data_IF_759792283621
#
_entry.id   IF_759792283621
#
_cell.length_a   1.000
_cell.length_b   1.000
_cell.length_c   1.000
_cell.angle_alpha   90.00
_cell.angle_beta   90.00
_cell.angle_gamma   90.00
#
_symmetry.space_group_name_H-M   'P 1'
#
loop_
_entity.id
_entity.type
_entity.pdbx_description
1 polymer ?
#
# COMPACT_ATOMS: atom_id res chain seq x y z
N UNK A 1 -12.79 24.51 -17.66
CA UNK A 1 -11.59 22.98 -17.07
C UNK A 1 -10.98 23.25 -15.37
N UNK A 2 -10.80 24.95 -14.82
CA UNK A 2 -10.60 24.73 -13.69
C UNK A 2 -11.38 24.38 -13.01
N UNK A 3 -12.69 24.27 -12.86
CA UNK A 3 -13.89 24.41 -11.95
C UNK A 3 -14.26 22.90 -11.73
N UNK A 4 -14.08 21.87 -13.01
CA UNK A 4 -13.63 20.75 -12.89
C UNK A 4 -12.31 20.30 -11.91
N UNK A 5 -11.37 20.18 -12.29
CA UNK A 5 -10.51 20.38 -11.54
C UNK A 5 -10.39 20.57 -9.68
N UNK A 6 -11.21 21.68 -9.10
CA UNK A 6 -11.28 22.21 -8.01
C UNK A 6 -12.04 21.00 -7.62
N UNK A 7 -13.47 20.87 -8.33
CA UNK A 7 -14.18 19.60 -7.25
C UNK A 7 -13.89 18.38 -7.40
N UNK A 8 -12.80 18.01 -8.56
CA UNK A 8 -12.19 16.87 -8.54
C UNK A 8 -11.20 16.67 -7.20
N UNK A 9 -10.50 17.72 -7.08
CA UNK A 9 -9.50 17.89 -6.08
C UNK A 9 -10.42 18.47 -4.74
N UNK A 10 -11.46 18.66 -4.77
CA UNK A 10 -12.31 18.40 -3.06
C UNK A 10 -12.63 17.54 -2.85
N UNK A 11 -13.55 16.59 -4.11
CA UNK A 11 -14.08 15.68 -3.53
C UNK A 11 -12.58 14.51 -3.28
N UNK A 12 -11.53 14.10 -3.75
CA UNK A 12 -10.59 13.84 -3.42
C UNK A 12 -9.94 13.90 -2.07
N UNK A 13 -10.08 14.99 -1.38
CA UNK A 13 -9.74 15.48 -0.08
C UNK A 13 -10.52 15.17 0.84
N UNK A 14 -12.49 14.90 0.69
CA UNK A 14 -12.96 14.65 1.04
C UNK A 14 -13.30 12.72 1.22
N UNK A 15 -12.47 12.28 0.11
CA UNK A 15 -12.55 10.74 0.21
C UNK A 15 -10.68 10.57 1.48
N UNK A 16 -9.95 11.05 0.58
CA UNK A 16 -8.86 11.25 1.90
C UNK A 16 -9.17 10.99 3.45
N UNK A 17 -9.65 12.10 4.02
CA UNK A 17 -10.31 12.34 5.24
C UNK A 17 -11.34 11.30 5.74
N UNK A 18 -12.29 10.58 4.62
CA UNK A 18 -13.11 9.70 5.02
C UNK A 18 -11.91 8.41 5.22
N UNK A 19 -11.15 7.75 4.07
CA UNK A 19 -10.42 6.62 4.17
C UNK A 19 -9.01 6.90 5.29
N UNK A 20 -8.64 8.20 6.19
CA UNK A 20 -8.14 8.45 7.59
C UNK A 20 -8.82 7.67 8.67
N UNK A 21 -10.33 8.07 8.64
CA UNK A 21 -11.30 8.22 9.65
C UNK A 21 -10.93 6.52 9.52
N UNK A 22 -11.11 5.25 8.39
CA UNK A 22 -11.17 4.13 8.48
C UNK A 22 -10.58 3.39 8.73
N UNK A 23 -9.13 4.15 8.26
CA UNK A 23 -7.83 3.30 9.01
C UNK A 23 -7.50 3.16 9.96
N UNK A 24 -7.54 4.58 10.84
CA UNK A 24 -7.55 4.59 12.32
C UNK A 24 -8.42 3.57 13.06
N UNK A 25 -10.28 3.98 12.59
CA UNK A 25 -10.90 2.88 13.05
C UNK A 25 -9.99 1.00 12.90
N UNK A 26 -9.97 0.81 11.52
CA UNK A 26 -9.75 0.02 11.56
C UNK A 26 -8.12 -0.73 12.52
N UNK A 27 -7.10 -0.24 12.75
CA UNK A 27 -6.19 0.09 13.60
C UNK A 27 -6.30 -0.26 14.93
N UNK A 28 -7.30 0.73 15.17
CA UNK A 28 -7.58 0.34 17.14
C UNK A 28 -8.32 -1.20 16.97
N UNK A 29 -9.24 -1.18 15.90
CA UNK A 29 -9.99 -2.26 16.30
C UNK A 29 -9.32 -3.36 16.21
N UNK A 30 -8.18 -3.61 15.25
CA UNK A 30 -7.05 -4.72 15.49
C UNK A 30 -6.21 -4.36 16.68
N UNK A 31 -6.11 -3.29 17.58
CA UNK A 31 -5.01 -3.60 18.45
C UNK A 31 -3.79 -3.30 17.87
N UNK A 32 -3.04 -1.90 17.12
CA UNK A 32 -2.50 -2.02 16.29
C UNK A 32 -2.32 -0.30 16.17
N UNK A 33 -1.11 -0.38 17.85
CA UNK A 33 -0.56 0.85 18.21
C UNK A 33 0.71 1.78 17.67
N UNK A 34 1.25 1.19 16.84
CA UNK A 34 2.33 1.12 16.27
C UNK A 34 2.35 1.70 15.13
N UNK A 35 1.09 1.62 14.17
CA UNK A 35 1.19 2.71 13.08
C UNK A 35 1.96 3.75 12.88
N UNK A 36 2.37 4.30 12.05
CA UNK A 36 2.89 5.67 11.53
C UNK A 36 2.12 5.68 10.03
N UNK A 37 2.29 7.42 10.05
CA UNK A 37 1.18 8.07 9.26
C UNK A 37 2.66 8.79 8.71
N UNK A 38 2.68 8.81 7.18
CA UNK A 38 2.97 9.76 6.24
C UNK A 38 2.43 11.03 6.13
N UNK A 39 3.00 11.85 4.87
CA UNK A 39 2.05 13.10 4.80
C UNK A 39 1.42 12.86 3.98
N UNK A 40 1.57 11.82 3.16
CA UNK A 40 0.56 11.29 1.70
C UNK A 40 -0.41 10.77 2.20
N UNK A 41 -0.39 10.57 3.66
CA UNK A 41 -1.58 9.77 4.41
C UNK A 41 -1.36 8.05 4.13
N UNK A 42 -0.27 7.44 3.71
CA UNK A 42 0.20 6.27 3.42
C UNK A 42 0.41 6.08 5.43
N UNK A 43 -0.51 4.80 5.69
CA UNK A 43 -0.14 4.36 7.29
C UNK A 43 1.05 3.16 7.07
N UNK A 44 1.78 2.86 8.12
CA UNK A 44 2.54 1.67 7.94
C UNK A 44 3.32 1.43 9.21
N UNK A 45 3.28 -0.10 9.44
CA UNK A 45 4.39 -0.78 10.61
C UNK A 45 5.05 -1.56 10.21
N UNK A 46 6.18 -1.40 10.65
CA UNK A 46 7.60 -2.22 10.38
C UNK A 46 7.61 -3.20 11.41
N UNK A 47 7.03 -4.80 10.92
CA UNK A 47 6.80 -5.87 11.78
C UNK A 47 8.68 -6.46 11.95
N UNK A 48 9.23 -6.32 11.17
CA UNK A 48 10.58 -6.87 10.80
C UNK A 48 11.35 -5.66 10.30
N UNK A 49 13.11 -5.38 11.03
CA UNK A 49 13.83 -4.48 10.78
C UNK A 49 14.84 -5.21 9.88
N UNK A 50 14.86 -5.05 8.72
CA UNK A 50 16.04 -5.84 7.59
C UNK A 50 17.25 -5.27 8.34
N UNK A 51 18.57 -5.41 7.82
CA UNK A 51 19.77 -5.04 7.60
C UNK A 51 20.65 -4.26 6.80
N UNK A 52 20.05 -4.21 5.51
CA UNK A 52 20.86 -3.13 4.74
C UNK A 52 19.93 -1.78 4.49
N UNK A 53 20.82 -1.12 3.81
CA UNK A 53 19.81 0.51 3.57
C UNK A 53 18.58 0.54 2.99
N UNK A 54 17.88 1.59 3.13
CA UNK A 54 16.59 1.78 2.30
C UNK A 54 16.54 1.62 0.21
N UNK A 55 15.60 1.35 -0.39
CA UNK A 55 16.12 1.23 -1.65
C UNK A 55 15.40 3.23 -2.23
N UNK A 56 16.03 3.28 -2.87
CA UNK A 56 16.00 4.69 -3.88
C UNK A 56 15.26 4.80 -4.63
N UNK A 57 14.62 5.97 -5.55
CA UNK A 57 13.70 5.76 -6.49
C UNK A 57 14.66 5.52 -7.87
N UNK A 58 14.27 4.74 -8.95
CA UNK A 58 15.24 4.23 -9.66
C UNK A 58 15.56 2.49 -9.79
N UNK A 59 15.85 2.02 -8.56
CA UNK A 59 16.10 0.96 -8.65
C UNK A 59 15.13 -0.41 -8.12
N UNK A 60 15.38 -1.10 -8.99
CA UNK A 60 15.09 -2.67 -9.21
C UNK A 60 14.59 -2.88 -8.15
N UNK A 61 13.83 -3.65 -7.63
CA UNK A 61 13.25 -3.91 -6.11
C UNK A 61 12.36 -4.94 -6.87
N UNK A 62 12.69 -6.30 -5.12
CA UNK A 62 11.94 -7.44 -5.83
C UNK A 62 11.65 -7.37 -4.26
N UNK A 63 10.22 -8.20 -4.23
CA UNK A 63 9.41 -8.33 -2.92
C UNK A 63 8.40 -9.23 -2.77
N UNK A 64 7.98 -9.51 -1.99
CA UNK A 64 7.13 -10.90 -1.90
C UNK A 64 6.02 -10.02 -0.73
N UNK A 65 4.48 -10.42 -0.92
CA UNK A 65 3.72 -9.48 -0.80
C UNK A 65 2.66 -10.10 -0.70
N UNK A 66 1.29 -10.02 0.14
CA UNK A 66 0.14 -10.26 0.38
C UNK A 66 -1.05 -9.33 0.39
N UNK A 67 -1.65 -9.30 -0.42
CA UNK A 67 -3.16 -8.14 -0.49
C UNK A 67 -4.63 -8.13 0.26
N UNK A 68 -4.74 -7.83 0.73
CA UNK A 68 -5.53 -7.79 1.66
C UNK A 68 -6.87 -6.52 1.78
N UNK A 69 -8.00 -6.67 1.89
CA UNK A 69 -9.17 -5.84 1.86
C UNK A 69 -8.97 -5.52 3.19
N UNK A 70 -9.90 -4.28 3.98
CA UNK A 70 -10.28 -4.15 5.01
C UNK A 70 -11.51 -5.22 5.80
N UNK A 71 -11.80 -5.97 5.01
CA UNK A 71 -12.36 -7.51 5.53
C UNK A 71 -11.97 -8.45 5.93
N UNK A 72 -10.56 -8.32 5.32
CA UNK A 72 -9.78 -9.26 5.72
C UNK A 72 -9.71 -10.62 4.80
N UNK A 73 -10.69 -10.34 3.38
CA UNK A 73 -9.79 -11.21 2.07
C UNK A 73 -8.83 -10.62 1.37
N UNK A 74 -8.24 -11.44 1.34
CA UNK A 74 -7.19 -11.64 0.35
C UNK A 74 -6.92 -11.69 -0.95
N UNK A 75 -6.97 -10.65 -2.00
CA UNK A 75 -7.17 -10.59 -3.37
C UNK A 75 -6.31 -10.58 -4.54
N UNK A 76 -5.10 -10.89 -3.50
CA UNK A 76 -3.65 -11.21 -4.45
C UNK A 76 -2.48 -11.27 -3.35
N UNK A 77 -1.73 -12.37 -4.05
CA UNK A 77 -0.60 -12.97 -2.83
C UNK A 77 0.38 -13.56 -3.84
N UNK A 78 1.38 -13.38 -3.99
CA UNK A 78 3.06 -14.32 -4.09
C UNK A 78 3.95 -14.90 -3.63
N UNK A 79 3.24 -15.44 -2.27
CA UNK A 79 3.57 -16.51 -1.35
C UNK A 79 2.67 -17.25 -0.88
N UNK A 80 1.37 -17.52 -1.60
CA UNK A 80 -0.01 -18.36 -1.23
C UNK A 80 -0.12 -19.53 -2.93
N UNK A 81 0.04 -20.41 -2.54
CA UNK A 81 -0.22 -21.26 -3.63
C UNK A 81 -1.95 -21.25 -4.28
N UNK A 82 -2.66 -20.70 -3.36
CA UNK A 82 -4.13 -20.02 -4.29
C UNK A 82 -4.39 -19.54 -4.87
N UNK A 83 -3.13 -18.81 -5.33
CA UNK A 83 -3.16 -17.86 -6.17
C UNK A 83 -2.44 -18.23 -7.62
N UNK A 84 -1.82 -19.05 -7.48
CA UNK A 84 -1.03 -19.50 -8.96
C UNK A 84 -0.07 -18.38 -9.64
N UNK A 85 0.69 -17.84 -8.81
CA UNK A 85 1.65 -17.15 -9.33
C UNK A 85 2.83 -16.81 -7.66
N UNK A 86 3.18 -17.95 -7.24
CA UNK A 86 4.13 -17.94 -6.22
C UNK A 86 5.95 -17.65 -6.83
N UNK A 87 5.73 -16.16 -7.30
CA UNK A 87 7.43 -15.62 -7.51
C UNK A 87 7.62 -14.33 -7.13
N UNK A 88 8.83 -13.66 -6.37
CA UNK A 88 9.28 -12.82 -6.04
C UNK A 88 8.34 -11.51 -7.12
N UNK A 89 8.05 -10.78 -6.67
CA UNK A 89 7.62 -9.45 -7.57
C UNK A 89 8.61 -8.66 -7.66
N UNK A 90 8.45 -7.96 -8.88
CA UNK A 90 9.61 -7.14 -9.25
C UNK A 90 9.53 -6.27 -9.96
N UNK A 91 9.75 -4.97 -9.26
CA UNK A 91 9.31 -3.56 -10.02
C UNK A 91 10.59 -2.59 -9.94
N UNK A 92 10.32 -1.55 -10.87
CA UNK A 92 11.58 -0.54 -10.73
C UNK A 92 10.64 0.72 -9.73
N UNK A 93 11.32 0.96 -8.52
CA UNK A 93 10.91 1.94 -7.12
C UNK A 93 10.66 3.30 -8.00
N UNK A 94 9.35 3.87 -7.64
CA UNK A 94 9.00 5.55 -7.56
C UNK A 94 9.07 5.94 -9.31
N UNK A 95 8.88 4.97 -9.85
CA UNK A 95 8.79 5.06 -11.56
C UNK A 95 7.24 4.91 -12.23
N UNK A 96 6.29 4.86 -10.83
CA UNK A 96 4.49 4.81 -11.01
C UNK A 96 4.60 3.55 -12.08
N UNK A 97 5.26 2.60 -11.91
CA UNK A 97 4.63 0.85 -12.19
C UNK A 97 3.85 0.52 -11.43
N UNK A 98 3.98 0.58 -10.33
CA UNK A 98 3.16 0.40 -9.22
C UNK A 98 2.06 1.65 -8.46
N UNK A 99 0.86 1.28 -7.87
CA UNK A 99 0.19 2.12 -6.95
C UNK A 99 1.13 2.87 -6.37
N UNK A 100 0.80 4.52 -6.49
CA UNK A 100 1.73 5.46 -5.79
C UNK A 100 1.93 5.09 -4.09
N UNK A 101 1.02 4.11 -3.07
CA UNK A 101 1.23 3.60 -1.89
C UNK A 101 2.42 2.92 -1.48
N UNK A 102 2.27 2.15 -2.89
CA UNK A 102 4.42 0.97 -2.83
C UNK A 102 4.98 1.63 -3.40
N UNK A 103 5.06 2.67 -4.34
CA UNK A 103 6.46 3.55 -4.20
C UNK A 103 6.49 4.26 -3.22
N UNK A 104 5.49 4.46 -2.26
CA UNK A 104 6.29 5.47 -1.29
C UNK A 104 6.61 4.53 -0.11
N UNK A 105 5.74 3.46 0.38
CA UNK A 105 5.57 2.38 1.40
C UNK A 105 7.03 1.29 1.14
N UNK A 106 7.20 0.90 -0.35
CA UNK A 106 8.77 0.18 -0.12
C UNK A 106 9.09 0.86 -0.01
N UNK A 107 10.00 1.82 -0.16
CA UNK A 107 11.05 2.68 -0.33
C UNK A 107 10.88 2.74 1.49
N UNK A 108 9.95 3.08 2.65
CA UNK A 108 10.33 3.13 3.88
C UNK A 108 10.74 1.18 4.44
N UNK A 109 10.73 0.59 3.56
CA UNK A 109 11.42 -0.82 3.90
C UNK A 109 12.68 -0.66 4.17
N UNK A 110 13.71 -1.16 4.33
CA UNK A 110 15.35 -1.44 4.49
C UNK A 110 15.63 -2.80 3.64
N UNK A 111 16.56 -3.20 3.19
CA UNK A 111 16.60 -4.73 2.48
C UNK A 111 16.57 -5.84 3.35
N UNK A 112 15.40 -6.42 3.46
CA UNK A 112 15.22 -7.49 4.36
C UNK A 112 14.00 -7.49 5.17
N UNK A 113 13.32 -5.78 5.31
CA UNK A 113 12.51 -5.97 6.67
C UNK A 113 11.16 -6.47 5.64
N UNK A 114 10.59 -6.69 6.89
CA UNK A 114 8.87 -7.32 6.62
C UNK A 114 7.60 -5.67 7.09
N UNK A 115 6.88 -5.50 6.63
CA UNK A 115 5.88 -4.10 7.19
C UNK A 115 4.90 -4.54 6.79
N UNK A 116 3.70 -4.12 7.05
CA UNK A 116 2.28 -3.95 6.92
C UNK A 116 2.23 -2.23 6.51
N UNK A 117 1.55 -2.37 5.09
CA UNK A 117 0.92 -0.83 4.44
C UNK A 117 -0.43 -1.13 4.50
N UNK A 118 -0.88 0.50 5.22
CA UNK A 118 -2.26 0.64 4.81
C UNK A 118 -2.56 1.90 4.21
N UNK A 119 -3.12 1.35 2.74
CA UNK A 119 -3.29 2.64 2.14
C UNK A 119 -4.21 3.00 1.41
N UNK A 120 -4.22 4.50 1.71
CA UNK A 120 -6.00 5.38 1.58
C UNK A 120 -6.12 4.81 -0.08
N UNK A 121 -7.51 4.66 -0.39
CA UNK A 121 -7.95 4.62 -1.59
C UNK A 121 -7.32 5.20 -3.04
N UNK A 122 -7.21 6.50 -2.50
CA UNK A 122 -6.54 7.36 -3.61
C UNK A 122 -5.20 7.07 -3.78
N UNK A 123 -4.49 6.53 -2.47
CA UNK A 123 -2.98 5.56 -3.41
C UNK A 123 -3.17 4.79 -3.90
N UNK A 124 -4.02 3.93 -4.05
CA UNK A 124 -4.35 2.55 -4.65
C UNK A 124 -5.13 3.00 -6.05
N UNK A 125 -6.17 2.13 -5.60
CA UNK A 125 -6.86 2.39 -7.51
C UNK A 125 -7.85 3.55 -7.29
N UNK A 126 -8.22 4.70 -6.24
CA UNK A 126 -9.52 5.38 -6.44
C UNK A 126 -10.57 4.92 -6.40
N UNK A 127 -11.79 6.00 -7.53
CA UNK A 127 -12.63 5.67 -7.41
C UNK A 127 -13.13 4.80 -8.54
N UNK A 128 -12.41 4.20 -8.97
CA UNK A 128 -12.51 2.75 -9.75
C UNK A 128 -12.40 1.57 -9.39
N UNK A 129 -13.55 0.43 -9.34
CA UNK A 129 -13.30 -0.43 -8.77
C UNK A 129 -12.45 -1.39 -9.79
N UNK A 130 -11.66 -2.79 -9.32
CA UNK A 130 -10.85 -3.25 -9.85
C UNK A 130 -10.95 -5.10 -10.02
N UNK A 131 -11.70 -5.48 -9.27
CA UNK A 131 -12.21 -6.47 -8.72
C UNK A 131 -12.97 -6.62 -7.87
N UNK A 132 -14.15 -8.11 -7.38
CA UNK A 132 -14.74 -7.82 -6.39
C UNK A 132 -14.33 -8.07 -4.60
N UNK A 133 -12.69 -8.00 -4.52
CA UNK A 133 -12.56 -7.85 -3.73
C UNK A 133 -11.71 -6.25 -3.40
N UNK A 134 -11.59 -5.86 -4.33
CA UNK A 134 -11.30 -4.13 -4.82
C UNK A 134 -11.98 -3.53 -5.10
N UNK A 135 -13.24 -2.54 -4.60
CA UNK A 135 -14.69 -1.78 -5.09
C UNK A 135 -13.55 -0.35 -5.12
N UNK A 136 -14.70 0.72 -5.92
CA UNK A 136 -14.20 1.80 -5.99
C UNK A 136 -14.11 2.00 -4.39
N UNK A 137 -13.09 3.17 -4.23
CA UNK A 137 -12.42 3.92 -3.05
C UNK A 137 -12.08 2.82 -1.90
N UNK A 138 -11.40 1.47 -2.54
CA UNK A 138 -11.03 0.58 -1.19
C UNK A 138 -9.49 0.93 -0.92
N UNK A 139 -9.70 1.16 0.69
CA UNK A 139 -8.03 0.76 1.13
C UNK A 139 -7.71 -0.36 0.94
N UNK A 140 -6.72 -0.57 0.82
CA UNK A 140 -5.68 -1.57 0.78
C UNK A 140 -4.47 -2.30 2.19
N UNK A 141 -4.88 -3.21 2.40
CA UNK A 141 -3.70 -3.85 3.13
C UNK A 141 -2.53 -4.59 2.91
N UNK A 142 -1.51 -3.82 2.70
CA UNK A 142 -0.39 -5.17 2.12
C UNK A 142 0.68 -5.42 3.38
N UNK A 143 0.53 -6.47 3.81
CA UNK A 143 1.82 -7.41 4.12
C UNK A 143 3.07 -7.40 2.90
N UNK A 144 4.04 -6.83 3.18
CA UNK A 144 5.17 -6.57 2.46
C UNK A 144 6.42 -7.31 2.76
N UNK A 145 7.69 -8.05 1.78
CA UNK A 145 9.06 -7.98 3.03
C UNK A 145 9.68 -7.90 1.75
N UNK A 146 10.44 -6.77 1.57
CA UNK A 146 11.55 -6.38 0.80
C UNK A 146 12.76 -7.29 0.49
N UNK A 147 12.61 -8.09 -0.15
CA UNK A 147 13.38 -8.93 -0.51
C UNK A 147 15.20 -9.01 -0.87
N UNK A 148 15.43 -7.94 -1.78
CA UNK A 148 16.27 -7.83 -2.60
C UNK A 148 16.26 -5.97 -3.09
N UNK A 149 17.46 -5.38 -3.88
CA UNK A 149 17.23 -4.36 -4.55
C UNK A 149 18.24 -3.99 -5.33
N UNK A 150 18.93 -3.54 -6.57
CA UNK A 150 19.82 -3.34 -7.38
C UNK A 150 19.99 -2.14 -7.88
#
# INVERSE_FOLDING_TARGET
MEKMKAEAAEGAKAQAAKDDVLIQQYLKDKGIMNAKKTASGLYYVISKEGTGPNPTPGKKVTVNYTGINLQGEKFDSNVDTAFHHVEPFTFDLGTHQVITGWDEGVALLNKGAKGTLYIPSGMAYGPNARAAAIPANAILVFDIELVDFK
#
